data_IF_906978384143
#
_entry.id   IF_906978384143
#
_cell.length_a   1.000
_cell.length_b   1.000
_cell.length_c   1.000
_cell.angle_alpha   90.00
_cell.angle_beta   90.00
_cell.angle_gamma   90.00
#
_symmetry.space_group_name_H-M   'P 1'
#
loop_
_entity.id
_entity.type
_entity.pdbx_description
1 polymer ?
#
# COMPACT_ATOMS: atom_id res chain seq x y z
N UNK A 1 8.29 -17.64 1.34
CA UNK A 1 9.61 -17.26 1.97
C UNK A 1 9.85 -17.20 3.57
N UNK A 2 10.79 -18.39 4.14
CA UNK A 2 11.09 -18.92 4.99
C UNK A 2 11.89 -17.67 6.29
N UNK A 3 11.10 -16.96 7.12
CA UNK A 3 11.37 -15.99 8.39
C UNK A 3 11.89 -16.72 9.31
N UNK A 4 13.51 -16.80 8.82
CA UNK A 4 14.52 -17.26 10.12
C UNK A 4 14.89 -16.19 10.90
N UNK A 5 14.63 -14.71 10.45
CA UNK A 5 14.53 -13.65 11.58
C UNK A 5 13.76 -12.78 11.27
N UNK A 6 13.03 -11.88 12.16
CA UNK A 6 12.47 -10.84 11.73
C UNK A 6 10.85 -11.19 12.15
N UNK A 7 10.77 -12.02 13.24
CA UNK A 7 9.27 -12.35 13.68
C UNK A 7 9.12 -11.22 14.51
N UNK A 8 9.24 -10.50 15.18
CA UNK A 8 9.34 -9.72 16.62
C UNK A 8 8.41 -8.91 16.13
N UNK A 9 7.19 -8.68 17.25
CA UNK A 9 6.03 -7.67 17.41
C UNK A 9 6.26 -6.38 17.59
N UNK A 10 6.87 -5.29 16.98
CA UNK A 10 6.75 -4.14 17.38
C UNK A 10 5.71 -3.16 17.77
N UNK A 11 5.27 -2.71 18.96
CA UNK A 11 4.00 -1.58 19.13
C UNK A 11 4.56 -0.70 19.05
N UNK A 12 5.85 -0.10 19.10
CA UNK A 12 6.63 1.27 18.88
C UNK A 12 7.45 1.33 17.95
N UNK A 13 7.82 2.28 17.00
CA UNK A 13 8.53 2.46 16.29
C UNK A 13 10.63 2.45 17.05
N UNK A 14 11.01 1.59 16.52
CA UNK A 14 12.89 1.07 17.11
C UNK A 14 13.20 2.54 17.82
N UNK A 15 13.30 3.66 16.19
CA UNK A 15 13.98 4.73 16.72
C UNK A 15 13.31 5.63 17.12
N UNK A 16 11.92 6.20 16.93
CA UNK A 16 11.61 7.67 17.28
C UNK A 16 10.21 6.89 18.62
N UNK A 17 9.95 5.78 18.81
CA UNK A 17 9.53 5.34 20.18
C UNK A 17 7.92 5.65 19.71
N UNK A 18 7.43 6.05 18.45
CA UNK A 18 6.04 6.54 18.36
C UNK A 18 5.15 4.76 18.37
N UNK A 19 4.12 5.33 19.16
CA UNK A 19 3.19 3.91 19.23
C UNK A 19 2.18 3.76 17.81
N UNK A 20 2.46 2.36 16.70
CA UNK A 20 2.41 2.37 15.65
C UNK A 20 0.95 1.94 15.78
N UNK A 21 0.31 1.54 16.38
CA UNK A 21 -0.84 1.01 16.84
C UNK A 21 -1.52 2.82 16.97
N UNK A 22 -2.91 3.04 16.04
CA UNK A 22 -3.54 3.94 16.21
C UNK A 22 -2.97 5.46 16.00
N UNK A 23 -1.90 5.33 14.79
CA UNK A 23 -0.81 6.29 14.23
C UNK A 23 -2.00 6.69 13.19
N UNK A 24 -2.31 8.29 13.33
CA UNK A 24 -2.70 8.94 12.14
C UNK A 24 -1.58 9.59 11.20
N UNK A 25 -1.25 9.04 9.81
CA UNK A 25 -0.52 9.88 9.09
C UNK A 25 -1.05 10.73 9.18
N UNK A 26 -0.28 12.66 8.69
CA UNK A 26 -0.34 13.31 8.51
C UNK A 26 -0.52 13.60 7.33
N UNK A 27 -1.53 14.64 6.71
CA UNK A 27 -1.08 14.87 5.18
C UNK A 27 -1.90 13.34 4.38
N UNK A 28 -2.83 12.35 4.72
CA UNK A 28 -2.52 10.98 4.27
C UNK A 28 -4.05 11.53 3.09
N UNK A 29 -4.82 12.14 2.87
CA UNK A 29 -5.74 13.09 1.68
C UNK A 29 -4.32 13.32 0.83
N UNK A 30 -3.39 14.08 1.10
CA UNK A 30 -2.59 14.68 0.10
C UNK A 30 -1.52 13.34 -0.88
N UNK A 31 -1.30 12.61 0.27
CA UNK A 31 -0.96 11.04 0.04
C UNK A 31 -1.56 10.24 -1.13
N UNK A 32 -2.72 10.69 -0.89
CA UNK A 32 -3.49 9.52 -1.30
C UNK A 32 -4.00 10.07 -2.64
N UNK A 33 -4.32 11.64 -2.91
CA UNK A 33 -4.46 11.82 -4.35
C UNK A 33 -3.06 11.71 -5.00
N UNK A 34 -1.39 11.89 -4.45
CA UNK A 34 -0.80 11.80 -5.44
C UNK A 34 -0.65 10.47 -6.11
N UNK A 35 -0.80 9.42 -5.15
CA UNK A 35 -1.24 8.15 -5.44
C UNK A 35 -2.24 7.77 -6.75
N UNK A 36 -2.96 8.65 -6.49
CA UNK A 36 -4.22 8.40 -7.82
C UNK A 36 -3.96 9.41 -8.60
N UNK A 37 -3.25 10.39 -9.23
CA UNK A 37 -2.53 11.33 -9.93
C UNK A 37 -1.57 10.44 -10.81
N UNK A 38 -0.59 9.52 -9.93
CA UNK A 38 0.83 9.18 -10.62
C UNK A 38 0.14 7.53 -11.27
N UNK A 39 -0.92 6.87 -10.43
CA UNK A 39 -1.78 5.99 -11.57
C UNK A 39 -2.31 6.16 -12.69
N UNK A 40 -2.84 7.26 -13.11
CA UNK A 40 -3.34 7.73 -14.31
C UNK A 40 -2.01 7.69 -15.56
N UNK A 41 -0.87 7.63 -14.54
CA UNK A 41 0.22 8.24 -15.77
C UNK A 41 1.07 6.92 -16.43
N UNK A 42 0.68 5.80 -16.16
CA UNK A 42 0.97 4.18 -16.32
C UNK A 42 0.06 3.28 -16.90
N UNK A 43 0.03 2.79 -18.12
CA UNK A 43 -0.84 2.46 -18.73
C UNK A 43 -1.05 0.67 -18.30
N UNK A 44 -1.31 0.69 -17.13
CA UNK A 44 -1.67 -0.57 -15.81
C UNK A 44 -2.58 -0.54 -14.97
N UNK A 45 -3.45 -1.69 -14.58
CA UNK A 45 -4.77 -1.56 -14.30
C UNK A 45 -3.98 -1.93 -12.60
N UNK A 46 -2.97 -2.26 -11.89
CA UNK A 46 -2.68 -2.24 -10.90
C UNK A 46 -1.47 -1.65 -10.45
N UNK A 47 -0.95 -1.09 -9.73
CA UNK A 47 0.44 -0.83 -9.08
C UNK A 47 0.61 -0.88 -7.84
N UNK A 48 1.70 -0.54 -7.53
CA UNK A 48 2.30 -0.79 -5.52
C UNK A 48 2.36 0.71 -5.30
N UNK A 49 2.52 1.59 -5.27
CA UNK A 49 3.38 3.21 -5.22
C UNK A 49 3.54 3.14 -3.50
N UNK A 50 4.91 2.96 -3.54
CA UNK A 50 5.85 3.37 -2.31
C UNK A 50 5.54 4.75 -2.39
N UNK A 51 5.13 5.46 -1.14
CA UNK A 51 4.93 6.97 -1.01
C UNK A 51 6.13 7.37 0.36
N UNK A 52 6.96 8.11 0.43
CA UNK A 52 7.59 8.88 1.43
C UNK A 52 6.65 9.72 2.05
N UNK A 53 6.51 10.22 3.28
CA UNK A 53 5.91 11.82 3.60
C UNK A 53 7.21 12.21 4.11
N UNK A 54 8.07 13.47 3.58
CA UNK A 54 9.00 14.12 3.86
C UNK A 54 8.35 15.78 4.75
N UNK A 55 9.41 16.38 5.13
CA UNK A 55 8.97 17.60 5.94
C UNK A 55 8.97 18.78 4.72
N UNK A 56 8.70 18.96 3.19
CA UNK A 56 7.73 19.12 2.37
C UNK A 56 7.23 18.65 1.73
N UNK A 57 6.65 17.78 2.43
CA UNK A 57 4.97 16.87 1.76
C UNK A 57 5.11 15.24 1.29
N UNK A 58 4.18 15.13 0.51
CA UNK A 58 4.48 13.46 -0.13
C UNK A 58 5.08 13.54 -1.35
N UNK A 59 6.45 12.15 -1.34
CA UNK A 59 6.43 12.17 -2.85
C UNK A 59 6.72 10.84 -2.93
N UNK A 60 7.00 10.58 -4.39
CA UNK A 60 7.26 9.34 -4.52
C UNK A 60 8.52 8.69 -4.81
N UNK A 61 8.56 7.36 -4.18
CA UNK A 61 9.92 6.95 -4.27
C UNK A 61 10.11 5.60 -5.30
N UNK A 62 8.87 4.95 -5.32
CA UNK A 62 9.00 3.54 -6.17
C UNK A 62 7.16 3.21 -6.94
N UNK A 63 7.56 2.79 -8.11
CA UNK A 63 6.32 2.57 -8.54
C UNK A 63 6.48 0.47 -8.63
N UNK A 64 5.57 0.15 -8.42
CA UNK A 64 5.92 -1.59 -8.06
C UNK A 64 4.76 -2.16 -8.95
N UNK A 65 5.24 -2.76 -10.28
CA UNK A 65 4.42 -2.94 -11.27
C UNK A 65 4.08 -4.60 -11.44
N UNK A 66 4.36 -5.43 -10.02
CA UNK A 66 4.06 -6.38 -8.97
C UNK A 66 4.46 -6.45 -7.73
N UNK A 67 2.89 -5.77 -7.22
CA UNK A 67 2.99 -5.50 -5.68
C UNK A 67 2.91 -6.31 -4.84
N UNK A 68 2.90 -7.82 -5.14
CA UNK A 68 2.91 -8.66 -3.81
C UNK A 68 1.61 -8.58 -3.00
N UNK A 69 0.12 -8.55 -3.83
CA UNK A 69 -1.03 -8.72 -3.34
C UNK A 69 -1.21 -9.40 -1.68
N UNK A 70 -0.47 -10.53 -1.33
CA UNK A 70 -0.71 -11.69 -0.48
C UNK A 70 -1.12 -11.16 0.72
N UNK A 71 -0.29 -9.86 1.34
CA UNK A 71 0.11 -9.51 2.65
C UNK A 71 -1.51 -8.82 2.62
N UNK A 72 -1.76 -8.03 1.46
CA UNK A 72 -3.00 -6.83 1.68
C UNK A 72 -4.25 -7.49 1.49
N UNK A 73 -4.03 -8.84 0.45
CA UNK A 73 -5.65 -9.80 0.38
C UNK A 73 -5.56 -9.93 2.01
N UNK A 74 -4.84 -10.58 2.82
CA UNK A 74 -4.80 -11.24 4.21
C UNK A 74 -5.48 -9.85 4.83
N UNK A 75 -4.60 -9.03 5.22
CA UNK A 75 -5.20 -7.75 5.53
C UNK A 75 -6.58 -7.26 5.36
N UNK A 76 -6.95 -6.80 4.43
CA UNK A 76 -8.47 -6.79 3.75
C UNK A 76 -9.41 -7.47 4.38
N UNK A 77 -9.21 -9.11 4.26
CA UNK A 77 -9.78 -9.94 4.90
C UNK A 77 -10.06 -10.76 3.67
N UNK A 78 -9.83 -10.67 2.74
CA UNK A 78 -10.13 -11.63 1.09
C UNK A 78 -10.74 -10.50 0.31
N UNK A 79 -9.47 -10.08 -0.75
CA UNK A 79 -10.13 -9.33 -2.23
C UNK A 79 -11.25 -9.75 -2.64
N UNK A 80 -11.22 -11.28 -2.95
CA UNK A 80 -12.32 -11.44 -3.88
C UNK A 80 -13.99 -10.70 -3.62
N UNK A 81 -14.05 -10.82 -2.27
CA UNK A 81 -15.13 -9.53 -1.88
C UNK A 81 -15.03 -8.53 -2.48
N UNK A 82 -14.41 -7.64 -2.65
CA UNK A 82 -14.25 -6.49 -2.99
C UNK A 82 -15.26 -6.22 -4.21
N UNK A 83 -15.71 -4.94 -4.68
CA UNK A 83 -16.39 -4.75 -5.98
C UNK A 83 -15.89 -4.49 -7.04
N UNK A 84 -14.50 -3.38 -6.77
CA UNK A 84 -13.47 -3.61 -7.93
C UNK A 84 -12.79 -4.52 -8.14
N UNK A 85 -12.44 -5.38 -7.58
CA UNK A 85 -11.75 -6.84 -7.90
C UNK A 85 -12.38 -7.74 -8.64
N UNK A 86 -13.43 -8.16 -8.24
CA UNK A 86 -14.62 -8.60 -9.15
C UNK A 86 -14.91 -8.16 -10.93
N UNK A 87 -15.12 -6.43 -10.63
CA UNK A 87 -15.19 -6.07 -12.02
C UNK A 87 -13.69 -6.01 -12.72
N UNK A 88 -12.27 -6.21 -12.68
CA UNK A 88 -11.26 -6.53 -12.72
C UNK A 88 -10.93 -7.33 -13.26
N UNK A 89 -11.79 -8.88 -12.47
CA UNK A 89 -11.48 -10.33 -13.13
C UNK A 89 -12.27 -10.97 -14.19
N UNK A 90 -13.69 -9.96 -14.01
CA UNK A 90 -14.44 -9.88 -15.06
C UNK A 90 -13.62 -9.45 -16.48
N UNK A 91 -12.80 -8.23 -16.28
CA UNK A 91 -12.23 -8.16 -17.35
C UNK A 91 -11.15 -9.11 -18.38
N UNK A 92 -10.63 -10.28 -17.61
CA UNK A 92 -9.55 -10.96 -17.62
C UNK A 92 -10.05 -11.95 -18.43
N UNK A 93 -11.31 -12.72 -17.78
CA UNK A 93 -12.07 -13.81 -17.92
C UNK A 93 -12.41 -14.08 -19.12
N UNK A 94 -12.51 -12.65 -20.13
CA UNK A 94 -13.25 -12.50 -21.26
C UNK A 94 -12.10 -13.26 -22.57
#
# INVERSE_FOLDING_TARGET
QSIVKGGTVFTHHPDSGVQLDGFELPLINEVIALAKSAATKIPTRIIGWDIALSVEGPLIIEGNSNPSLNMADIAYGGYCDHPLVKQILSEVTK
#
